data_IF_992731369500
#
_entry.id   IF_992731369500
#
_cell.length_a   1.000
_cell.length_b   1.000
_cell.length_c   1.000
_cell.angle_alpha   90.00
_cell.angle_beta   90.00
_cell.angle_gamma   90.00
#
_symmetry.space_group_name_H-M   'P 1'
#
loop_
_entity.id
_entity.type
_entity.pdbx_description
1 polymer ?
#
# COMPACT_ATOMS: atom_id res chain seq x y z
N UNK A 1 0.01 -26.94 -5.08
CA UNK A 1 0.51 -26.41 -4.38
C UNK A 1 1.95 -25.45 -4.59
N UNK A 2 0.99 -24.19 -4.39
CA UNK A 2 2.31 -23.22 -5.01
C UNK A 2 3.55 -23.18 -4.43
N UNK A 3 4.57 -23.33 -4.93
CA UNK A 3 5.70 -23.04 -3.96
C UNK A 3 5.63 -21.57 -3.98
N UNK A 4 5.87 -20.93 -2.51
CA UNK A 4 6.02 -19.37 -2.49
C UNK A 4 7.68 -19.80 -2.43
N UNK A 5 7.88 -18.68 -2.83
CA UNK A 5 9.18 -18.45 -3.28
C UNK A 5 10.30 -17.74 -1.64
N UNK A 6 11.25 -18.97 -1.19
CA UNK A 6 11.77 -18.14 0.17
C UNK A 6 12.37 -16.87 -0.15
N UNK A 7 11.84 -15.28 0.05
CA UNK A 7 12.12 -14.60 -0.49
C UNK A 7 13.48 -14.09 0.79
N UNK A 8 14.77 -13.93 0.08
CA UNK A 8 16.18 -13.69 0.87
C UNK A 8 16.13 -12.54 0.82
N UNK A 9 15.65 -11.81 2.46
CA UNK A 9 15.63 -10.47 2.70
C UNK A 9 16.87 -9.57 2.74
N UNK A 10 17.95 -10.30 3.13
CA UNK A 10 19.22 -9.33 2.71
C UNK A 10 20.00 -8.97 1.26
N UNK A 11 18.89 -10.33 0.49
CA UNK A 11 18.89 -9.57 -1.24
C UNK A 11 18.41 -8.62 -1.47
N UNK A 12 17.03 -8.34 -1.25
CA UNK A 12 15.83 -7.22 -1.51
C UNK A 12 16.50 -5.90 -0.24
N UNK A 13 16.78 -5.81 0.57
CA UNK A 13 17.59 -4.94 1.30
C UNK A 13 19.05 -4.00 0.51
N UNK A 14 19.84 -5.00 -0.26
CA UNK A 14 20.79 -4.43 -0.72
C UNK A 14 20.60 -4.38 -2.13
N UNK A 15 19.62 -3.90 -2.75
CA UNK A 15 19.11 -3.20 -3.48
C UNK A 15 19.18 -1.91 -3.93
N UNK A 16 19.36 -1.52 -4.93
CA UNK A 16 19.78 0.12 -4.92
C UNK A 16 18.58 0.83 -5.67
N UNK A 17 17.58 0.12 -6.13
CA UNK A 17 16.27 0.46 -6.94
C UNK A 17 15.55 -0.29 -7.09
N UNK A 18 14.26 0.07 -7.00
CA UNK A 18 13.29 -0.99 -7.20
C UNK A 18 13.12 -2.21 -7.89
N UNK A 19 13.62 -1.45 -9.56
CA UNK A 19 13.81 -2.54 -10.24
C UNK A 19 14.84 -3.85 -10.26
N UNK A 20 15.99 -3.24 -9.52
CA UNK A 20 16.61 -4.45 -8.94
C UNK A 20 16.07 -5.34 -7.88
N UNK A 21 15.04 -4.91 -7.05
CA UNK A 21 14.37 -5.62 -6.27
C UNK A 21 13.29 -6.54 -6.78
N UNK A 22 12.29 -6.10 -7.54
CA UNK A 22 11.33 -6.71 -8.99
C UNK A 22 12.17 -7.76 -9.28
N UNK A 23 13.04 -7.62 -9.90
CA UNK A 23 13.72 -8.64 -10.74
C UNK A 23 14.52 -9.83 -10.14
N UNK A 24 14.75 -9.35 -8.41
CA UNK A 24 15.27 -10.53 -7.45
C UNK A 24 14.50 -11.58 -7.33
N UNK A 25 13.03 -10.60 -7.19
CA UNK A 25 12.10 -11.32 -6.08
C UNK A 25 10.94 -12.07 -7.01
N UNK A 26 10.82 -11.72 -9.02
CA UNK A 26 9.75 -12.26 -9.34
C UNK A 26 10.83 -12.66 -10.79
N UNK A 27 11.90 -12.03 -10.95
CA UNK A 27 12.58 -13.09 -12.38
C UNK A 27 12.86 -12.04 -13.97
N UNK A 28 12.23 -10.55 -13.23
CA UNK A 28 11.57 -9.76 -14.14
C UNK A 28 12.26 -8.21 -14.22
N UNK A 29 13.03 -8.63 -15.96
CA UNK A 29 13.70 -6.84 -16.49
C UNK A 29 12.58 -6.14 -16.53
N UNK A 30 12.77 -5.39 -16.18
CA UNK A 30 11.56 -4.19 -16.31
C UNK A 30 12.34 -3.23 -16.91
N UNK A 31 11.50 -2.83 -18.53
CA UNK A 31 11.66 -1.73 -19.12
C UNK A 31 10.79 -0.98 -18.71
N UNK A 32 10.36 0.29 -18.34
CA UNK A 32 9.57 1.24 -17.83
C UNK A 32 8.56 0.78 -16.91
N UNK A 33 7.15 1.31 -16.55
CA UNK A 33 6.60 1.01 -15.68
C UNK A 33 5.48 -0.13 -16.17
N UNK A 34 5.63 -1.08 -15.52
CA UNK A 34 5.22 -2.44 -15.74
C UNK A 34 3.75 -2.85 -14.88
N UNK A 35 2.72 -2.91 -15.03
CA UNK A 35 1.56 -3.39 -14.43
C UNK A 35 1.88 -4.31 -13.87
N UNK A 36 2.84 -5.01 -12.46
CA UNK A 36 2.93 -6.26 -11.28
C UNK A 36 1.79 -6.56 -10.99
N UNK A 37 0.61 -5.94 -10.85
CA UNK A 37 -0.40 -6.42 -10.34
C UNK A 37 -1.76 -5.88 -10.92
N UNK A 38 -2.45 -6.74 -11.69
CA UNK A 38 -4.13 -6.71 -12.44
C UNK A 38 -4.74 -6.91 -11.19
N UNK A 39 -6.22 -6.47 -11.95
CA UNK A 39 -7.38 -6.72 -11.13
C UNK A 39 -7.23 -8.50 -10.04
N UNK A 40 -6.92 -9.33 -10.63
CA UNK A 40 -6.99 -10.59 -10.24
C UNK A 40 -5.90 -10.76 -9.70
N UNK A 41 -4.56 -9.89 -9.78
CA UNK A 41 -3.91 -10.49 -8.25
C UNK A 41 -4.41 -10.37 -7.21
N UNK A 42 -5.45 -9.50 -6.56
CA UNK A 42 -5.93 -9.49 -5.11
C UNK A 42 -7.60 -9.61 -5.39
N UNK A 43 -7.61 -11.08 -5.47
CA UNK A 43 -9.57 -11.70 -5.20
C UNK A 43 -9.20 -12.56 -4.45
N UNK A 44 -10.91 -12.62 -3.78
CA UNK A 44 -11.06 -13.41 -2.85
C UNK A 44 -10.14 -13.81 -1.30
N UNK A 45 -9.37 -15.03 -1.61
CA UNK A 45 -8.95 -15.46 0.02
C UNK A 45 -7.75 -14.62 -0.07
N UNK A 46 -7.15 -13.80 -0.91
CA UNK A 46 -5.61 -13.42 -1.03
C UNK A 46 -5.85 -12.19 -0.44
N UNK A 47 -7.02 -11.36 -1.29
CA UNK A 47 -7.76 -10.07 -0.53
C UNK A 47 -7.93 -9.93 1.08
N UNK A 48 -8.63 -11.12 1.58
CA UNK A 48 -8.68 -11.18 2.54
C UNK A 48 -7.50 -11.26 3.95
N UNK A 49 -6.84 -12.45 3.71
CA UNK A 49 -5.44 -12.68 4.17
C UNK A 49 -4.32 -11.25 3.99
N UNK A 50 -4.66 -10.70 2.78
CA UNK A 50 -3.79 -9.27 2.86
C UNK A 50 -4.33 -8.23 3.83
N UNK A 51 -5.70 -8.04 4.16
CA UNK A 51 -6.56 -7.33 4.74
C UNK A 51 -6.18 -7.88 6.50
N UNK A 52 -6.34 -8.97 6.65
CA UNK A 52 -6.25 -9.53 8.26
C UNK A 52 -4.28 -9.21 8.26
N UNK A 53 -3.57 -9.49 7.57
CA UNK A 53 -2.46 -9.25 7.91
C UNK A 53 -2.02 -7.53 8.10
N UNK A 54 -2.23 -7.07 7.30
CA UNK A 54 -2.82 -5.29 7.30
C UNK A 54 -3.32 -4.94 8.59
N UNK A 55 -4.00 -5.53 9.12
CA UNK A 55 -4.81 -5.18 10.66
C UNK A 55 -4.22 -5.09 11.75
N UNK A 56 -3.41 -6.97 11.65
CA UNK A 56 -2.92 -7.44 13.11
C UNK A 56 -1.29 -6.44 13.11
N UNK A 57 -0.17 -7.02 11.78
CA UNK A 57 0.73 -6.74 11.88
C UNK A 57 1.48 -5.35 11.50
N UNK A 58 0.54 -4.59 10.01
CA UNK A 58 0.92 -3.52 9.38
C UNK A 58 0.25 -2.33 10.23
N UNK A 59 -0.99 -2.25 11.41
CA UNK A 59 -1.58 -1.05 11.52
C UNK A 59 -0.06 -0.24 12.78
N UNK A 60 0.29 -0.40 12.78
CA UNK A 60 1.66 0.07 13.32
C UNK A 60 2.12 0.88 12.56
N UNK A 61 2.48 0.91 11.62
CA UNK A 61 3.54 1.43 10.15
C UNK A 61 2.63 2.24 9.59
N UNK A 62 1.28 1.61 9.62
CA UNK A 62 0.54 2.64 8.85
C UNK A 62 0.14 3.84 9.45
N UNK A 63 -0.30 4.04 10.97
CA UNK A 63 -0.07 4.98 12.15
C UNK A 63 0.93 5.92 12.12
N UNK A 64 2.11 5.38 11.78
CA UNK A 64 3.51 6.03 11.83
C UNK A 64 3.42 6.58 10.17
N UNK A 65 2.98 6.14 9.61
CA UNK A 65 3.19 6.78 8.11
C UNK A 65 2.58 8.02 7.81
N UNK A 66 0.95 7.66 8.32
CA UNK A 66 -0.17 8.78 8.91
C UNK A 66 0.45 9.96 9.37
N UNK A 67 1.34 9.60 10.90
CA UNK A 67 1.86 10.69 11.71
C UNK A 67 3.12 11.41 10.76
N UNK A 68 4.01 10.47 10.26
CA UNK A 68 4.89 11.23 9.16
C UNK A 68 4.72 11.75 8.07
N UNK A 69 3.28 11.42 7.16
CA UNK A 69 2.72 12.90 6.10
C UNK A 69 2.45 13.69 6.98
N UNK A 70 1.70 13.98 8.00
CA UNK A 70 1.66 14.98 8.73
C UNK A 70 2.61 16.03 9.01
N UNK A 71 3.74 15.53 10.07
CA UNK A 71 4.43 16.41 9.99
C UNK A 71 5.48 16.84 9.09
N UNK A 72 5.29 15.87 7.91
CA UNK A 72 6.33 16.22 6.66
C UNK A 72 5.81 16.96 5.76
N UNK A 73 4.13 17.16 5.71
CA UNK A 73 3.97 18.39 4.59
C UNK A 73 2.99 19.30 4.94
N UNK A 74 3.13 19.18 6.21
CA UNK A 74 1.89 20.33 6.93
C UNK A 74 0.89 20.48 6.39
N UNK A 75 0.17 19.48 5.61
CA UNK A 75 -1.32 19.64 4.68
C UNK A 75 -1.85 19.62 5.87
N UNK A 76 -2.24 19.22 6.91
CA UNK A 76 -3.77 19.12 7.94
C UNK A 76 -3.80 20.78 8.74
N UNK A 77 -2.50 21.70 8.58
CA UNK A 77 -2.24 22.73 9.41
C UNK A 77 -2.97 23.72 8.69
N UNK A 78 -3.31 23.33 7.37
CA UNK A 78 -4.32 24.81 6.59
C UNK A 78 -5.69 25.32 7.25
N UNK A 79 -6.30 26.08 7.19
CA UNK A 79 -7.83 26.50 8.08
C UNK A 79 -8.11 26.89 6.60
N UNK A 80 -8.08 26.82 6.13
CA UNK A 80 -8.91 27.68 4.51
C UNK A 80 -9.12 26.30 3.66
N UNK A 81 -8.62 26.14 3.79
CA UNK A 81 -8.52 24.28 2.47
C UNK A 81 -9.26 23.62 2.92
N UNK A 82 -10.30 22.71 1.94
CA UNK A 82 -10.54 21.35 2.10
C UNK A 82 -9.51 20.54 1.86
N UNK A 83 -9.19 20.13 2.90
CA UNK A 83 -8.05 18.73 3.31
C UNK A 83 -8.25 17.47 2.64
N UNK A 84 -8.50 17.26 1.23
CA UNK A 84 -8.47 16.46 0.49
C UNK A 84 -7.30 15.27 0.23
N UNK A 85 -7.51 14.16 0.47
CA UNK A 85 -6.57 13.16 0.36
C UNK A 85 -6.85 11.88 -0.10
N UNK A 86 -6.20 11.66 -1.80
CA UNK A 86 -5.73 10.54 -2.50
C UNK A 86 -4.82 9.46 -2.35
N UNK A 87 -5.50 8.32 -1.71
CA UNK A 87 -4.95 7.08 -1.46
C UNK A 87 -4.78 6.06 -2.55
N UNK A 88 -3.91 6.13 -3.59
CA UNK A 88 -3.67 5.48 -4.54
C UNK A 88 -3.23 4.11 -4.58
N UNK A 89 -3.97 2.58 -4.66
CA UNK A 89 -3.64 1.81 -4.56
C UNK A 89 -3.86 1.63 -2.86
N UNK A 90 -4.97 1.94 -2.52
CA UNK A 90 -5.71 2.03 -1.27
C UNK A 90 -5.55 0.81 -0.62
N UNK A 91 -5.72 -0.15 -1.60
CA UNK A 91 -6.48 -1.67 -0.75
C UNK A 91 -7.76 -1.67 0.16
N UNK A 92 -7.30 -1.97 1.00
CA UNK A 92 -8.69 -2.33 2.53
C UNK A 92 -8.82 -0.93 3.33
N UNK A 93 -8.24 0.34 2.37
CA UNK A 93 -8.58 1.00 3.13
C UNK A 93 -7.73 1.32 4.68
N UNK A 94 -6.98 0.34 5.06
CA UNK A 94 -6.21 0.67 6.04
C UNK A 94 -5.34 1.36 6.42
N UNK A 95 -4.72 2.59 5.36
CA UNK A 95 -4.13 3.90 5.70
C UNK A 95 -4.60 4.72 5.79
N UNK A 96 -5.71 4.99 4.70
CA UNK A 96 -6.88 6.04 4.78
C UNK A 96 -7.49 6.22 5.41
N UNK A 97 -7.79 5.26 6.52
CA UNK A 97 -8.41 4.79 7.92
C UNK A 97 -7.69 6.18 8.95
N UNK A 98 -6.13 5.89 8.82
CA UNK A 98 -5.21 6.79 9.87
C UNK A 98 -4.90 7.92 9.33
N UNK A 99 -5.23 8.12 7.95
CA UNK A 99 -5.55 9.94 7.23
C UNK A 99 -6.56 10.54 7.63
N UNK A 100 -7.45 9.74 7.81
CA UNK A 100 -8.80 10.65 8.04
C UNK A 100 -9.32 11.23 9.25
N UNK A 101 -8.32 10.54 10.03
CA UNK A 101 -8.28 10.80 11.76
C UNK A 101 -8.13 12.48 12.22
N UNK A 102 -8.03 12.60 10.96
CA UNK A 102 -7.31 14.65 11.24
C UNK A 102 -7.78 15.12 10.64
N UNK A 103 -9.15 15.09 10.43
CA UNK A 103 -10.13 15.86 9.50
C UNK A 103 -9.87 16.50 8.17
N UNK A 104 -9.45 15.11 7.43
CA UNK A 104 -9.17 15.54 5.81
C UNK A 104 -10.33 14.17 5.61
N UNK A 105 -10.48 14.51 4.04
CA UNK A 105 -11.52 13.97 3.52
C UNK A 105 -10.51 13.06 2.39
N UNK A 106 -10.75 11.56 2.47
CA UNK A 106 -9.71 10.89 1.73
C UNK A 106 -10.64 9.91 0.95
N UNK A 107 -10.33 9.89 -0.44
CA UNK A 107 -10.34 9.48 -1.41
C UNK A 107 -9.55 7.85 -1.79
N UNK A 108 -9.93 6.82 -1.66
CA UNK A 108 -9.81 5.69 -1.60
C UNK A 108 -9.52 5.57 -3.27
N UNK A 109 -8.15 5.01 -3.92
CA UNK A 109 -8.65 4.11 -5.51
C UNK A 109 -8.08 3.03 -5.10
N UNK A 110 -8.41 2.02 -5.52
CA UNK A 110 -7.60 0.39 -6.00
C UNK A 110 -8.46 0.04 -7.24
N UNK A 111 -7.63 -1.17 -7.62
CA UNK A 111 -7.63 -2.10 -9.16
C UNK A 111 -8.68 -2.65 -8.63
N UNK A 112 -8.42 -3.00 -7.68
CA UNK A 112 -9.02 -4.84 -6.93
C UNK A 112 -10.68 -3.87 -6.39
N UNK A 113 -11.88 -4.92 -6.65
CA UNK A 113 -12.97 -4.62 -6.74
C UNK A 113 -13.26 -5.12 -4.81
N UNK A 114 -12.47 -6.52 -4.70
CA UNK A 114 -12.62 -7.04 -3.76
C UNK A 114 -11.69 -6.48 -2.57
N UNK A 115 -10.49 -5.82 -2.61
CA UNK A 115 -10.18 -4.82 -1.63
C UNK A 115 -11.22 -3.54 -1.38
N UNK A 116 -11.41 -3.15 -2.40
CA UNK A 116 -12.61 -2.11 -1.96
C UNK A 116 -13.68 -2.50 -1.51
N UNK A 117 -14.11 -3.85 -1.71
CA UNK A 117 -15.47 -4.19 -0.93
C UNK A 117 -14.94 -4.51 1.15
N UNK A 118 -13.34 -4.70 1.06
CA UNK A 118 -13.17 -5.35 2.12
C UNK A 118 -12.66 -3.88 3.13
N UNK A 119 -12.96 -2.46 2.53
CA UNK A 119 -12.47 -1.20 2.79
C UNK A 119 -13.98 -0.45 3.46
#
# INVERSE_FOLDING_TARGET
>A
MANIPVIDREKIESTRNLAEAVNILFGLNLEGRLCIFSQEAMIGETARAYDELGRTVRSDTYRRIAKDFKLRTGYYGNPNGAKIIYDVGVGSGLLAIELIKEDAIVYGIDISGDMLNLA
#
